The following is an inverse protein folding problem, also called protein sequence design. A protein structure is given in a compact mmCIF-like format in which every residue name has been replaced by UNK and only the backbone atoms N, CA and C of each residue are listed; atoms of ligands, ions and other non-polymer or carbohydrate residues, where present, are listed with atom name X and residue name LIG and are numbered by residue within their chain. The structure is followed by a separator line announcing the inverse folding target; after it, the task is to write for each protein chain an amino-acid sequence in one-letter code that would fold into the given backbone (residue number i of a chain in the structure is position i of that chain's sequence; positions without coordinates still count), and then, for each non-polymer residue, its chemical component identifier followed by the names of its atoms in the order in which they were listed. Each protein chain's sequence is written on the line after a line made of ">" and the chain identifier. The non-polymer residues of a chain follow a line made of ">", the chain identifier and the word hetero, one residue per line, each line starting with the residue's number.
data_IF_472705329095
#
_entry.id   IF_472705329095
#
_cell.length_a   1.000
_cell.length_b   1.000
_cell.length_c   1.000
_cell.angle_alpha   90.00
_cell.angle_beta   90.00
_cell.angle_gamma   90.00
#
_symmetry.space_group_name_H-M   'P 1'
#
loop_
_entity.id
_entity.type
_entity.pdbx_description
1 polymer ?
#
# COMPACT_ATOMS: atom_id res chain seq x y z
N UNK A 1 -3.88 -0.91 0.44
CA UNK A 1 -3.35 0.23 0.40
C UNK A 1 -3.69 0.64 -0.97
N UNK A 2 -3.82 2.18 -1.05
CA UNK A 2 -4.17 2.58 -1.93
C UNK A 2 -3.39 3.73 -2.72
N UNK A 3 -2.92 4.14 -3.36
CA UNK A 3 -2.93 3.34 -4.76
C UNK A 3 -2.70 1.36 -4.06
N UNK A 4 -3.77 0.88 -5.26
CA UNK A 4 -3.06 -0.51 -5.09
C UNK A 4 -1.92 -1.19 -5.68
N UNK A 5 -1.50 -1.71 -5.45
CA UNK A 5 -0.04 -2.81 -5.93
C UNK A 5 -0.77 -3.68 -6.99
N UNK A 6 0.09 -3.27 -8.53
CA UNK A 6 -0.64 -4.10 -9.07
C UNK A 6 1.02 -4.22 -9.91
N UNK A 7 0.79 -5.43 -10.53
CA UNK A 7 1.84 -5.58 -11.28
C UNK A 7 1.82 -6.87 -12.46
N UNK A 8 2.14 -6.60 -14.01
CA UNK A 8 2.04 -7.50 -15.08
C UNK A 8 3.02 -8.41 -15.37
N UNK A 9 3.12 -9.38 -15.11
CA UNK A 9 4.32 -10.19 -15.70
C UNK A 9 4.54 -10.84 -16.27
N UNK A 10 5.77 -11.39 -17.08
CA UNK A 10 5.77 -11.53 -18.29
C UNK A 10 6.93 -12.88 -18.67
N UNK A 11 7.71 -13.34 -19.30
CA UNK A 11 8.88 -14.57 -19.51
C UNK A 11 8.76 -15.41 -18.23
N UNK A 12 7.71 -16.07 -17.80
CA UNK A 12 7.77 -17.04 -17.05
C UNK A 12 7.39 -18.70 -18.18
N UNK A 13 7.50 -19.26 -17.24
CA UNK A 13 7.39 -20.86 -18.02
C UNK A 13 6.36 -21.37 -18.13
N UNK A 14 5.07 -21.30 -19.10
CA UNK A 14 4.08 -21.10 -18.88
C UNK A 14 3.69 -22.88 -18.30
N UNK A 15 4.10 -23.57 -18.10
CA UNK A 15 3.70 -25.28 -17.35
C UNK A 15 4.15 -25.10 -16.13
N UNK A 16 5.23 -24.35 -15.78
CA UNK A 16 5.94 -23.90 -14.12
C UNK A 16 5.00 -23.32 -13.40
N UNK A 17 4.62 -23.98 -12.00
CA UNK A 17 4.31 -23.17 -11.04
C UNK A 17 4.80 -22.18 -10.13
N UNK A 18 4.30 -21.25 -10.42
CA UNK A 18 4.96 -19.77 -8.88
C UNK A 18 4.01 -19.42 -7.87
N UNK A 19 4.42 -19.48 -7.02
CA UNK A 19 4.12 -18.61 -6.06
C UNK A 19 4.28 -17.25 -6.01
N UNK A 20 3.39 -16.05 -6.05
CA UNK A 20 3.64 -14.52 -6.42
C UNK A 20 3.42 -14.26 -4.88
N UNK A 21 4.51 -13.34 -3.93
CA UNK A 21 4.16 -12.75 -2.97
C UNK A 21 4.64 -11.68 -2.94
N UNK A 22 4.22 -10.52 -1.57
CA UNK A 22 5.18 -9.22 -1.34
C UNK A 22 5.07 -9.18 0.16
N UNK A 23 6.31 -8.37 0.26
CA UNK A 23 6.71 -8.04 1.50
C UNK A 23 6.28 -6.74 1.44
N UNK A 24 6.83 -6.17 2.62
CA UNK A 24 6.79 -4.36 3.24
C UNK A 24 8.12 -4.52 4.24
N UNK A 25 9.27 -3.78 3.54
CA UNK A 25 10.42 -3.86 4.45
C UNK A 25 10.71 -2.24 4.96
N UNK A 26 11.51 -1.94 6.32
CA UNK A 26 11.88 -0.34 6.03
C UNK A 26 13.20 -0.52 5.46
N UNK A 27 12.51 1.41 5.05
CA UNK A 27 13.59 1.90 4.04
C UNK A 27 14.67 2.39 4.56
N UNK A 28 14.47 3.19 5.42
CA UNK A 28 15.82 2.94 6.08
C UNK A 28 15.62 3.27 7.81
N UNK A 29 16.76 3.42 8.83
CA UNK A 29 16.60 3.68 10.46
C UNK A 29 15.99 5.21 11.28
N UNK A 30 15.17 5.31 10.02
CA UNK A 30 14.47 6.21 10.74
C UNK A 30 13.23 6.48 11.04
N UNK A 31 12.86 7.63 12.27
CA UNK A 31 11.68 7.55 12.45
C UNK A 31 11.48 9.59 11.76
N UNK A 32 10.17 9.43 11.64
CA UNK A 32 9.67 10.78 11.07
C UNK A 32 8.67 11.73 11.55
N UNK A 33 8.66 13.06 10.82
CA UNK A 33 7.37 14.07 11.51
C UNK A 33 7.42 14.77 10.27
N UNK A 34 5.96 14.92 10.21
CA UNK A 34 5.80 16.12 9.20
C UNK A 34 5.63 17.50 9.57
N UNK A 35 6.43 18.63 9.47
CA UNK A 35 6.36 19.76 10.20
C UNK A 35 6.40 20.78 8.90
N UNK A 36 6.19 22.02 8.75
CA UNK A 36 6.13 23.00 7.83
C UNK A 36 6.36 22.41 6.45
N UNK A 37 5.25 21.55 6.04
CA UNK A 37 4.69 20.99 4.94
C UNK A 37 5.70 20.46 4.14
N UNK A 38 6.70 19.93 4.86
CA UNK A 38 8.02 18.73 4.75
C UNK A 38 7.99 17.72 5.96
N UNK A 39 8.77 16.06 5.19
CA UNK A 39 9.03 15.03 6.12
C UNK A 39 10.61 15.55 6.79
N UNK A 40 10.62 15.44 7.78
CA UNK A 40 11.89 15.67 8.37
C UNK A 40 12.18 14.11 9.36
N UNK A 41 13.37 14.09 9.65
CA UNK A 41 13.52 13.10 10.19
C UNK A 41 13.97 13.08 12.40
N UNK A 42 13.39 12.92 13.12
CA UNK A 42 12.84 13.10 13.99
C UNK A 42 13.95 11.84 15.28
N UNK A 43 14.22 11.08 14.71
CA UNK A 43 14.66 10.24 15.68
C UNK A 43 15.10 9.25 15.08
N UNK A 44 16.17 7.90 15.49
CA UNK A 44 16.22 6.41 15.33
C UNK A 44 14.46 6.07 14.97
N UNK A 45 14.67 4.98 13.99
CA UNK A 45 13.50 4.39 14.43
C UNK A 45 13.12 3.25 15.33
N UNK A 46 12.05 3.01 15.30
CA UNK A 46 11.84 2.07 16.90
C UNK A 46 11.84 0.57 15.91
N UNK A 47 12.06 -0.20 17.20
CA UNK A 47 12.10 -1.69 16.53
C UNK A 47 11.42 -2.41 15.26
N UNK A 48 11.83 -2.76 14.48
CA UNK A 48 11.29 -3.63 13.43
C UNK A 48 10.26 -4.98 13.85
N UNK A 49 9.09 -4.86 13.84
CA UNK A 49 8.37 -6.07 13.90
C UNK A 49 8.31 -7.15 12.64
N UNK A 50 8.13 -8.69 12.86
CA UNK A 50 8.44 -9.62 12.63
C UNK A 50 7.62 -9.42 11.04
N UNK A 51 8.62 -9.57 9.77
CA UNK A 51 7.97 -9.12 8.21
C UNK A 51 7.29 -10.07 8.48
N UNK A 52 6.04 -10.10 8.18
CA UNK A 52 5.25 -10.91 7.26
C UNK A 52 5.27 -11.11 5.82
N UNK A 53 4.81 -12.03 5.08
CA UNK A 53 5.44 -12.41 3.60
C UNK A 53 3.60 -12.52 3.09
N UNK A 54 3.31 -11.75 2.42
CA UNK A 54 1.58 -11.48 1.96
C UNK A 54 1.50 -12.82 0.63
N UNK A 55 1.33 -14.02 0.40
CA UNK A 55 1.19 -14.67 -0.46
C UNK A 55 0.19 -14.08 -1.46
N UNK A 56 0.10 -14.07 -2.89
CA UNK A 56 -0.99 -13.88 -3.39
C UNK A 56 -2.48 -15.05 -3.41
N UNK A 57 -3.84 -14.61 -3.07
CA UNK A 57 -4.53 -15.55 -2.71
C UNK A 57 -4.71 -17.01 -4.16
N UNK A 58 -3.83 -16.11 -5.09
CA UNK A 58 -4.16 -17.10 -6.93
C UNK A 58 -2.93 -18.00 -6.16
N UNK A 59 -2.33 -17.87 -5.60
CA UNK A 59 -0.64 -18.81 -5.66
C UNK A 59 -1.27 -20.22 -5.21
N UNK A 60 -0.49 -21.59 -5.30
CA UNK A 60 0.20 -21.25 -6.62
C UNK A 60 -0.21 -21.45 -7.73
N UNK A 61 0.26 -20.55 -8.79
CA UNK A 61 -0.68 -20.99 -10.24
C UNK A 61 0.58 -20.82 -11.44
N UNK A 62 0.01 -21.33 -12.28
CA UNK A 62 0.85 -21.51 -13.77
C UNK A 62 1.94 -19.82 -14.41
N UNK A 63 2.60 -20.38 -14.72
CA UNK A 63 2.98 -19.09 -15.68
C UNK A 63 2.17 -18.25 -16.43
N UNK A 64 1.41 -19.21 -17.01
CA UNK A 64 0.35 -18.92 -18.35
C UNK A 64 -0.72 -18.19 -17.65
N UNK A 65 -1.02 -19.00 -16.15
CA UNK A 65 -2.18 -18.07 -15.39
C UNK A 65 -1.74 -16.49 -15.02
N UNK A 66 -0.43 -16.65 -14.10
CA UNK A 66 -0.29 -14.85 -13.98
C UNK A 66 0.03 -14.64 -15.29
N UNK A 67 0.82 -14.40 -16.27
CA UNK A 67 1.00 -13.52 -17.56
C UNK A 67 -0.97 -13.12 -18.40
N UNK A 68 -1.60 -14.32 -17.45
CA UNK A 68 -2.48 -13.78 -18.63
C UNK A 68 -3.52 -12.62 -17.77
N UNK A 69 -3.13 -12.03 -16.58
CA UNK A 69 -3.80 -10.88 -16.52
C UNK A 69 -3.15 -10.07 -15.42
N UNK A 70 -3.24 -8.75 -14.69
CA UNK A 70 -2.19 -8.17 -14.24
C UNK A 70 -2.67 -8.54 -12.92
N UNK A 71 -1.71 -8.84 -11.66
CA UNK A 71 -1.96 -9.49 -10.53
C UNK A 71 -2.21 -8.48 -9.63
N UNK A 72 -2.73 -7.97 -8.84
CA UNK A 72 -2.94 -7.16 -8.10
C UNK A 72 -3.09 -7.26 -6.39
N UNK A 73 -2.68 -7.01 -5.34
CA UNK A 73 -2.38 -7.34 -4.15
C UNK A 73 -3.07 -6.11 -3.32
N UNK A 74 -4.65 -5.73 -3.97
CA UNK A 74 -5.46 -4.87 -3.53
C UNK A 74 -5.73 -5.77 -2.00
N UNK A 75 -5.92 -6.78 -2.01
CA UNK A 75 -6.33 -7.52 -0.49
C UNK A 75 -5.38 -7.64 0.42
N UNK A 76 -4.29 -6.63 0.25
CA UNK A 76 -3.20 -6.73 1.15
C UNK A 76 -4.14 -5.53 2.23
N UNK A 77 -3.75 -5.57 3.86
CA UNK A 77 -3.73 -4.77 4.73
C UNK A 77 -3.35 -4.58 5.54
N UNK A 78 -2.82 -3.21 5.79
CA UNK A 78 -1.56 -2.61 7.09
C UNK A 78 -2.42 -2.92 8.04
N UNK A 79 -1.48 -3.12 9.23
CA UNK A 79 -2.26 -2.47 10.72
C UNK A 79 -0.99 -1.67 11.36
N UNK A 80 -1.12 -0.80 12.30
CA UNK A 80 -0.38 -0.80 13.69
C UNK A 80 -0.66 -1.51 14.54
N UNK A 81 -1.61 -2.69 14.88
CA UNK A 81 -1.40 -3.48 16.20
C UNK A 81 -0.64 -4.62 15.87
N UNK A 82 0.15 -4.41 16.64
CA UNK A 82 1.55 -5.25 17.22
C UNK A 82 0.87 -7.01 17.28
N UNK A 83 -0.12 -7.05 18.04
CA UNK A 83 -0.80 -8.30 18.39
C UNK A 83 -2.15 -8.90 17.32
N UNK A 84 -1.79 -8.58 16.11
CA UNK A 84 -2.65 -8.64 15.27
C UNK A 84 -3.10 -9.86 14.83
N UNK A 85 -3.91 -11.16 14.85
CA UNK A 85 -3.86 -12.31 14.53
C UNK A 85 -4.45 -12.67 13.21
N UNK A 86 -4.92 -11.67 12.77
CA UNK A 86 -5.77 -11.79 11.43
C UNK A 86 -4.29 -12.11 10.31
N UNK A 87 -3.02 -11.69 10.47
CA UNK A 87 -2.05 -12.09 9.58
C UNK A 87 -1.79 -10.74 8.43
N UNK A 88 -2.05 -9.62 9.15
CA UNK A 88 -2.10 -8.87 8.61
C UNK A 88 -0.72 -7.98 8.54
N UNK A 89 -0.11 -6.89 7.49
CA UNK A 89 1.28 -6.51 7.70
C UNK A 89 1.67 -5.27 8.65
N UNK A 90 1.82 -5.37 9.78
CA UNK A 90 2.58 -4.81 10.50
C UNK A 90 3.49 -3.29 10.45
N UNK A 91 2.72 -2.31 10.76
CA UNK A 91 3.84 -1.39 10.25
C UNK A 91 3.94 -0.49 11.49
N UNK A 92 5.37 0.07 11.77
CA UNK A 92 5.40 1.36 12.96
C UNK A 92 4.98 2.67 12.41
N UNK A 93 4.08 3.53 12.93
CA UNK A 93 3.39 4.63 11.89
C UNK A 93 4.76 5.54 12.15
N UNK A 94 4.65 6.50 10.96
CA UNK A 94 5.73 7.78 10.69
C UNK A 94 6.92 7.09 10.90
N UNK A 95 7.00 5.77 10.21
CA UNK A 95 8.28 5.33 9.30
C UNK A 95 8.57 5.14 8.40
N UNK A 96 9.15 4.87 6.81
CA UNK A 96 9.20 4.95 5.64
C UNK A 96 9.14 3.15 5.27
N UNK A 97 8.82 2.89 4.19
CA UNK A 97 8.54 1.28 4.03
C UNK A 97 8.93 1.66 2.40
N UNK A 98 9.22 0.16 2.00
CA UNK A 98 9.57 -0.42 0.58
C UNK A 98 8.90 -1.67 0.28
N UNK A 99 7.76 -1.63 -0.72
CA UNK A 99 7.13 -3.20 -1.23
C UNK A 99 7.99 -4.00 -1.48
N UNK A 100 8.15 -5.20 -1.97
CA UNK A 100 9.14 -5.77 -2.37
C UNK A 100 8.03 -7.03 -3.17
N UNK A 101 7.93 -7.17 -4.34
CA UNK A 101 7.43 -8.06 -5.00
C UNK A 101 8.46 -9.35 -5.31
N UNK A 102 7.71 -10.59 -4.99
CA UNK A 102 8.80 -11.02 -5.04
C UNK A 102 8.07 -12.75 -6.07
N UNK A 103 8.67 -13.57 -6.93
CA UNK A 103 8.19 -14.65 -7.38
C UNK A 103 8.75 -15.88 -7.31
N UNK A 104 8.66 -16.82 -6.66
CA UNK A 104 8.91 -18.72 -6.25
C UNK A 104 8.52 -19.18 -7.47
N UNK A 105 9.58 -20.12 -7.68
CA UNK A 105 9.53 -20.87 -8.78
C UNK A 105 9.32 -22.47 -8.23
N UNK A 106 7.89 -22.29 -7.15
CA UNK A 106 7.37 -23.75 -6.18
C UNK A 106 6.25 -24.28 -6.78
N UNK A 107 5.69 -24.94 -6.36
CA UNK A 107 3.91 -25.27 -6.37
C UNK A 107 3.62 -25.55 -4.40
N UNK A 108 4.79 -25.58 -3.65
CA UNK A 108 4.78 -25.65 -2.46
C UNK A 108 4.86 -24.69 -1.49
N UNK A 109 3.86 -23.99 -0.74
CA UNK A 109 4.01 -22.80 0.27
C UNK A 109 5.32 -23.06 1.15
N UNK A 110 5.36 -24.52 1.35
CA UNK A 110 6.19 -24.94 2.63
C UNK A 110 7.67 -25.01 2.34
N UNK A 111 7.97 -24.99 0.57
CA UNK A 111 9.25 -24.55 0.19
C UNK A 111 9.80 -23.25 -0.18
N UNK A 112 8.54 -21.88 0.49
CA UNK A 112 9.14 -20.96 0.53
C UNK A 112 10.25 -20.50 1.47
N UNK A 113 10.11 -21.03 2.32
CA UNK A 113 11.63 -21.41 3.07
C UNK A 113 12.72 -21.36 2.74
N UNK A 114 13.16 -22.18 1.87
CA UNK A 114 14.40 -22.59 1.17
C UNK A 114 14.50 -22.29 -0.13
N UNK A 115 13.33 -22.05 -1.20
CA UNK A 115 12.98 -21.86 -2.45
C UNK A 115 13.98 -20.17 -2.69
N UNK A 116 14.60 -20.51 -3.86
CA UNK A 116 15.05 -18.62 -4.54
C UNK A 116 14.44 -18.32 -4.82
N UNK A 117 13.91 -16.82 -4.19
CA UNK A 117 12.72 -16.03 -4.80
C UNK A 117 13.62 -14.85 -6.06
N UNK A 118 13.32 -14.28 -6.87
CA UNK A 118 13.25 -13.26 -7.99
C UNK A 118 12.34 -12.05 -7.23
N UNK A 119 13.30 -11.17 -6.95
CA UNK A 119 13.19 -9.98 -5.95
C UNK A 119 12.75 -8.71 -6.96
N UNK A 120 11.62 -8.10 -6.80
CA UNK A 120 11.73 -6.48 -7.72
C UNK A 120 11.42 -5.77 -6.72
N UNK A 121 11.63 -4.66 -7.17
CA UNK A 121 11.46 -3.69 -5.83
C UNK A 121 11.44 -2.32 -7.25
N UNK A 122 10.29 -1.48 -6.50
CA UNK A 122 9.81 0.02 -7.76
C UNK A 122 9.54 1.36 -6.70
N UNK A 123 10.92 1.61 -6.80
CA UNK A 123 11.20 3.06 -5.69
C UNK A 123 10.25 3.69 -5.75
N UNK A 124 9.43 4.28 -6.43
CA UNK A 124 8.17 5.01 -6.94
C UNK A 124 7.09 4.08 -5.74
N UNK A 125 7.28 2.99 -5.05
CA UNK A 125 5.89 2.47 -4.41
C UNK A 125 6.65 3.02 -2.71
N UNK A 126 7.44 3.12 -3.04
CA UNK A 126 8.14 3.46 -1.13
C UNK A 126 6.79 5.23 -0.41
N UNK A 127 6.63 5.10 0.66
CA UNK A 127 5.81 5.54 1.36
C UNK A 127 6.08 5.62 2.85
N UNK A 128 5.67 6.34 3.55
CA UNK A 128 5.60 6.72 4.88
C UNK A 128 4.27 6.07 5.90
N UNK A 129 4.25 4.90 6.35
CA UNK A 129 3.36 4.66 6.90
C UNK A 129 2.19 5.85 8.32
N UNK A 130 1.31 5.76 8.28
CA UNK A 130 0.82 6.67 9.12
C UNK A 130 -0.48 6.48 9.84
N UNK A 131 -0.82 7.22 10.65
CA UNK A 131 -2.50 6.57 11.47
C UNK A 131 -3.06 7.88 10.71
N UNK A 132 -2.69 8.94 10.59
CA UNK A 132 -3.37 10.23 9.81
C UNK A 132 -2.96 10.77 8.76
N UNK A 133 -3.30 11.18 8.08
CA UNK A 133 -2.79 12.02 6.59
C UNK A 133 -2.09 13.27 7.25
N UNK A 134 -0.79 13.35 6.73
CA UNK A 134 -0.07 15.00 7.32
C UNK A 134 0.07 15.58 6.37
N UNK A 135 -0.17 15.25 5.67
CA UNK A 135 0.10 16.00 3.69
C UNK A 135 -1.32 16.36 2.89
N UNK A 136 -2.04 17.59 3.30
CA UNK A 136 -3.36 17.94 2.73
C UNK A 136 -3.40 17.54 1.26
N UNK A 137 -2.62 17.84 0.66
CA UNK A 137 -2.23 17.76 -0.99
C UNK A 137 -2.19 15.53 -1.12
N UNK A 138 -1.97 15.40 -0.14
CA UNK A 138 -1.68 13.32 -0.41
C UNK A 138 -3.32 13.48 -0.08
N UNK A 139 -4.09 13.81 0.74
CA UNK A 139 -5.51 13.54 1.35
C UNK A 139 -6.40 13.93 0.18
N UNK A 140 -5.90 15.47 -0.53
CA UNK A 140 -6.85 15.52 -1.50
C UNK A 140 -6.38 14.34 -2.87
N UNK A 141 -5.59 13.95 -3.19
CA UNK A 141 -5.33 13.26 -4.35
C UNK A 141 -5.61 11.89 -3.85
N UNK A 142 -6.04 11.62 -2.67
CA UNK A 142 -6.72 10.08 -2.46
C UNK A 142 -7.93 10.17 -2.33
N UNK A 143 -8.42 11.56 -1.91
CA UNK A 143 -10.13 11.53 -2.40
C UNK A 143 -10.61 11.63 -3.69
N UNK A 144 -9.64 12.52 -4.46
CA UNK A 144 -9.57 12.53 -6.23
C UNK A 144 -9.69 11.24 -6.68
N UNK A 145 -8.82 10.01 -6.34
CA UNK A 145 -8.75 9.09 -6.99
C UNK A 145 -9.08 7.46 -6.39
N UNK A 146 -9.32 7.79 -5.18
CA UNK A 146 -10.06 6.62 -4.44
C UNK A 146 -11.08 6.82 -4.88
N UNK A 147 -12.30 5.57 -5.49
CA UNK A 147 -13.73 5.30 -5.57
C UNK A 147 -14.27 5.27 -4.70
N UNK A 148 -13.54 4.70 -3.13
CA UNK A 148 -14.40 4.72 -1.89
C UNK A 148 -14.51 6.08 -1.49
N UNK A 149 -13.35 6.88 -1.74
CA UNK A 149 -13.76 8.62 -0.84
C UNK A 149 -14.24 9.79 -1.97
N UNK A 150 -15.25 8.98 -2.84
CA UNK A 150 -15.97 9.66 -3.96
C UNK A 150 -17.13 10.57 -2.78
N UNK A 151 -17.37 10.38 -1.68
CA UNK A 151 -18.57 11.07 -0.88
C UNK A 151 -18.05 12.24 -0.31
N UNK A 152 -16.55 12.44 -0.01
CA UNK A 152 -15.65 13.91 -0.31
C UNK A 152 -15.82 14.92 -0.77
N UNK A 153 -15.68 14.44 -2.14
CA UNK A 153 -15.41 15.14 -3.42
C UNK A 153 -16.00 16.37 -3.61
N UNK A 154 -17.70 16.51 -3.85
CA UNK A 154 -18.37 17.06 -3.80
C UNK A 154 -18.72 18.14 -2.38
N UNK A 155 -18.21 17.47 -1.50
CA UNK A 155 -18.93 18.43 -0.09
C UNK A 155 -17.78 19.87 0.16
N UNK A 156 -16.55 20.18 -0.63
CA UNK A 156 -16.10 21.33 -0.71
C UNK A 156 -16.44 22.34 -1.37
N UNK A 157 -17.40 22.49 -1.89
CA UNK A 157 -17.58 23.55 -2.74
C UNK A 157 -19.35 23.49 -2.93
N UNK A 158 -19.79 22.62 -2.86
CA UNK A 158 -21.58 22.77 -2.72
C UNK A 158 -22.35 23.57 -1.83
N UNK A 159 -21.39 23.44 -0.29
CA UNK A 159 -22.11 23.86 0.54
C UNK A 159 -21.56 25.04 1.08
N UNK A 160 -20.73 25.44 0.28
CA UNK A 160 -20.17 27.29 0.42
C UNK A 160 -20.99 28.05 -0.53
N UNK A 161 -21.73 27.58 -1.77
CA UNK A 161 -22.36 27.97 -2.31
C UNK A 161 -23.85 28.16 -1.79
N UNK A 162 -24.05 27.13 -1.23
CA UNK A 162 -25.93 27.41 -0.56
C UNK A 162 -25.66 28.10 0.63
N UNK A 163 -24.33 28.25 0.87
CA UNK A 163 -24.57 29.29 2.58
C UNK A 163 -24.52 30.49 1.98
N UNK A 164 -23.42 30.91 0.62
CA UNK A 164 -23.06 32.36 -0.01
C UNK A 164 -25.09 32.84 -0.90
N UNK A 165 -25.52 31.91 -1.43
CA UNK A 165 -26.91 31.94 -1.79
C UNK A 165 -28.03 32.43 -0.49
N UNK A 166 -28.23 31.84 0.59
CA UNK A 166 -29.14 32.37 1.36
C UNK A 166 -28.98 33.59 2.12
N UNK A 167 -27.35 34.07 2.32
CA UNK A 167 -27.32 35.27 2.59
C UNK A 167 -27.41 36.10 2.10
N UNK A 168 -27.50 35.77 0.83
CA UNK A 168 -27.78 37.16 -0.33
C UNK A 168 -28.59 37.43 -0.72
N UNK A 169 -30.14 36.42 -0.57
CA UNK A 169 -31.17 36.43 -0.21
C UNK A 169 -32.13 36.96 0.87
N UNK A 170 -31.56 37.65 1.76
CA UNK A 170 -31.89 38.43 2.91
C UNK A 170 -31.87 39.87 2.83
N UNK A 171 -31.23 40.27 1.85
CA UNK A 171 -30.63 41.85 1.36
C UNK A 171 -31.63 42.40 0.13
N UNK A 172 -32.92 42.15 -0.03
CA UNK A 172 -33.73 42.55 -1.02
C UNK A 172 -35.43 42.33 -0.50
#
# INVERSE_FOLDING_TARGET
>A
MFPPYKVKTSGLDKRAKYILLMDIVAADDCRYKFHNSRWMIAGKADPEMPKRMYIHPDSPATGEQWMSKIVSFHKLKLTNNISDKHGFTILNSMHKYQPRFHIARTDSIVDLGWCPFRTFIFKETEFIAVTAYQNEKITQLKIDHNPFAKGFRDNGQGKREKKRIMLNDHHH
#
